data_IF_455695851490
#
_entry.id   IF_455695851490
#
_cell.length_a   1.000
_cell.length_b   1.000
_cell.length_c   1.000
_cell.angle_alpha   90.00
_cell.angle_beta   90.00
_cell.angle_gamma   90.00
#
_symmetry.space_group_name_H-M   'P 1'
#
loop_
_entity.id
_entity.type
_entity.pdbx_description
1 polymer ?
#
# COMPACT_ATOMS: atom_id res chain seq x y z
N UNK A 1 34.52 13.17 -36.96
CA UNK A 1 33.11 13.49 -37.33
C UNK A 1 32.63 13.42 -36.08
N UNK A 2 32.38 13.76 -35.19
CA UNK A 2 31.56 14.55 -33.50
C UNK A 2 30.54 14.13 -33.90
N UNK A 3 29.90 13.10 -33.22
CA UNK A 3 28.48 12.68 -33.32
C UNK A 3 27.54 13.49 -31.88
N UNK A 4 26.94 14.56 -32.11
CA UNK A 4 26.29 15.15 -31.16
C UNK A 4 25.19 14.95 -31.38
N UNK A 5 24.55 14.06 -30.18
CA UNK A 5 23.88 13.14 -29.42
C UNK A 5 22.54 14.73 -29.23
N UNK A 6 21.76 14.69 -30.16
CA UNK A 6 20.49 15.61 -29.40
C UNK A 6 19.85 14.85 -28.46
N UNK A 7 19.79 15.35 -26.80
CA UNK A 7 19.24 14.85 -25.76
C UNK A 7 18.07 15.75 -25.73
N UNK A 8 17.42 15.94 -26.96
CA UNK A 8 16.31 17.44 -26.73
C UNK A 8 14.93 16.67 -26.23
N UNK A 9 15.32 15.98 -25.18
CA UNK A 9 13.82 15.11 -25.02
C UNK A 9 13.87 14.60 -23.35
N UNK A 10 14.46 15.46 -22.99
CA UNK A 10 14.78 15.61 -21.29
C UNK A 10 13.54 16.38 -21.34
N UNK A 11 12.19 15.87 -20.85
CA UNK A 11 11.16 16.60 -20.37
C UNK A 11 11.55 16.97 -19.05
N UNK A 12 11.51 18.50 -18.73
CA UNK A 12 11.81 19.12 -17.74
C UNK A 12 11.88 18.66 -16.27
N UNK A 13 12.67 17.92 -15.60
CA UNK A 13 13.00 17.31 -14.35
C UNK A 13 12.10 18.20 -13.63
N UNK A 14 10.83 17.56 -12.91
CA UNK A 14 10.42 18.67 -11.95
C UNK A 14 10.76 18.73 -10.83
N UNK A 15 10.84 20.17 -10.60
CA UNK A 15 12.33 20.73 -9.66
C UNK A 15 11.95 21.20 -8.13
N UNK A 16 12.76 20.53 -7.28
CA UNK A 16 12.26 20.26 -6.04
C UNK A 16 11.33 21.30 -5.32
N UNK A 17 10.21 21.11 -5.29
CA UNK A 17 8.84 22.10 -4.22
C UNK A 17 9.74 22.73 -3.46
N UNK A 18 10.42 22.33 -2.60
CA UNK A 18 10.94 22.59 -1.56
C UNK A 18 12.33 22.63 -1.66
N UNK A 19 12.93 23.96 -0.58
CA UNK A 19 14.54 23.94 -0.04
C UNK A 19 15.03 23.00 -0.12
N UNK A 20 16.70 22.42 -0.84
CA UNK A 20 17.21 21.39 -0.83
C UNK A 20 17.68 20.96 1.00
N UNK A 21 17.81 21.92 1.81
CA UNK A 21 17.75 21.49 3.26
C UNK A 21 16.26 20.64 3.71
N UNK A 22 15.16 21.32 3.80
CA UNK A 22 14.06 20.95 4.32
C UNK A 22 13.83 19.75 3.22
N UNK A 23 14.23 19.29 2.52
CA UNK A 23 13.99 17.91 1.81
C UNK A 23 15.41 16.93 2.61
N UNK A 24 16.27 17.51 2.62
CA UNK A 24 17.43 16.91 3.54
C UNK A 24 17.22 16.38 5.20
N UNK A 25 16.36 17.15 5.84
CA UNK A 25 15.54 17.03 6.81
C UNK A 25 14.45 15.96 6.99
N UNK A 26 13.67 16.20 5.98
CA UNK A 26 12.35 15.08 5.89
C UNK A 26 13.06 13.28 5.12
N UNK A 27 14.39 13.66 4.44
CA UNK A 27 14.88 12.84 4.02
C UNK A 27 15.71 11.67 5.19
N UNK A 28 16.21 12.62 6.55
CA UNK A 28 16.53 12.31 7.37
C UNK A 28 15.54 11.76 9.10
N UNK A 29 14.06 12.14 8.85
CA UNK A 29 13.35 12.44 10.15
C UNK A 29 12.88 10.82 9.57
N UNK A 30 12.98 10.34 11.33
CA UNK A 30 12.07 9.54 11.79
C UNK A 30 10.58 9.49 11.48
N UNK A 31 9.76 8.47 11.98
CA UNK A 31 8.36 9.02 11.92
C UNK A 31 7.82 9.58 13.21
N UNK A 32 8.23 9.97 14.25
CA UNK A 32 8.04 11.35 15.01
C UNK A 32 8.35 12.65 14.57
N UNK A 33 9.55 13.04 13.72
CA UNK A 33 9.94 13.97 13.35
C UNK A 33 9.13 14.70 11.72
N UNK A 34 9.34 13.65 11.39
CA UNK A 34 8.28 13.72 10.19
C UNK A 34 7.05 14.22 10.12
N UNK A 35 6.21 14.13 11.12
CA UNK A 35 5.06 15.40 11.08
C UNK A 35 5.14 16.35 10.98
N UNK A 36 6.06 16.89 12.20
CA UNK A 36 6.50 17.95 13.03
C UNK A 36 6.81 18.77 11.78
N UNK A 37 8.18 18.74 11.01
CA UNK A 37 8.66 19.16 9.75
C UNK A 37 7.25 19.18 9.04
N UNK A 38 6.82 18.56 8.15
CA UNK A 38 5.25 18.27 7.42
C UNK A 38 4.43 19.63 7.99
N UNK A 39 4.06 19.54 9.26
CA UNK A 39 3.04 20.70 9.75
C UNK A 39 3.52 21.93 9.85
N UNK A 40 4.98 22.35 9.15
CA UNK A 40 5.48 23.65 8.92
C UNK A 40 5.21 23.89 7.49
N UNK A 41 4.57 23.37 6.48
CA UNK A 41 4.96 23.15 4.95
C UNK A 41 2.71 23.51 5.13
N UNK A 42 2.88 24.29 3.68
CA UNK A 42 1.80 24.18 3.28
C UNK A 42 1.18 23.20 3.08
N UNK A 43 0.10 22.91 3.00
CA UNK A 43 -0.54 21.29 2.91
C UNK A 43 -0.58 20.79 1.27
N UNK A 44 -0.66 22.24 0.10
CA UNK A 44 -1.04 22.20 -1.21
C UNK A 44 0.82 21.49 -1.73
N UNK A 45 1.64 22.72 -1.02
CA UNK A 45 3.14 22.37 -1.00
C UNK A 45 3.41 21.15 -0.48
N UNK A 46 2.95 20.08 0.47
CA UNK A 46 3.36 18.80 0.81
C UNK A 46 3.17 17.86 -0.11
N UNK A 47 1.42 17.72 -0.84
CA UNK A 47 1.20 17.25 -1.76
C UNK A 47 2.07 17.71 -2.97
N UNK A 48 3.09 18.34 -3.78
CA UNK A 48 3.62 18.66 -4.22
C UNK A 48 5.07 17.64 -4.41
N UNK A 49 5.55 18.21 -2.99
CA UNK A 49 6.58 17.59 -2.08
C UNK A 49 6.56 15.80 -1.70
N UNK A 50 5.32 14.87 -1.92
CA UNK A 50 4.64 13.86 -2.03
C UNK A 50 4.76 13.26 -3.19
N UNK A 51 3.96 14.20 -4.40
CA UNK A 51 4.11 14.00 -5.51
C UNK A 51 5.78 13.22 -6.12
N UNK A 52 6.38 14.39 -6.14
CA UNK A 52 7.52 14.61 -6.44
C UNK A 52 8.76 13.01 -5.83
N UNK A 53 8.56 13.27 -4.64
CA UNK A 53 9.60 12.13 -3.65
C UNK A 53 8.47 10.69 -4.53
N UNK A 54 7.44 10.27 -4.85
CA UNK A 54 6.81 9.21 -5.05
C UNK A 54 7.12 8.63 -6.43
N UNK A 55 7.79 10.24 -7.53
CA UNK A 55 8.08 9.53 -8.41
C UNK A 55 9.40 9.69 -9.09
N UNK A 56 9.86 9.63 -7.69
CA UNK A 56 11.59 9.19 -7.90
C UNK A 56 11.49 8.02 -7.15
N UNK A 57 12.30 6.74 -7.65
CA UNK A 57 12.25 5.42 -7.26
C UNK A 57 12.81 5.04 -6.00
N UNK A 58 13.89 5.90 -6.09
CA UNK A 58 14.61 5.54 -4.33
C UNK A 58 13.91 6.06 -3.42
N UNK A 59 12.87 7.41 -3.35
CA UNK A 59 12.29 7.74 -2.89
C UNK A 59 11.04 7.79 -2.26
N UNK A 60 10.56 6.95 -3.43
CA UNK A 60 8.97 6.53 -3.73
C UNK A 60 8.88 6.18 -1.80
N UNK A 61 9.31 5.05 -1.41
CA UNK A 61 8.41 4.82 -0.17
C UNK A 61 8.34 6.32 1.11
N UNK A 62 9.32 7.42 0.67
CA UNK A 62 9.42 8.10 1.43
C UNK A 62 8.04 8.93 1.37
N UNK A 63 7.72 9.25 -0.35
CA UNK A 63 6.89 10.33 -0.74
C UNK A 63 5.67 9.30 -0.29
N UNK A 64 5.27 7.83 -0.62
CA UNK A 64 4.13 7.45 0.17
C UNK A 64 4.32 7.94 1.95
N UNK A 65 5.16 8.04 2.70
CA UNK A 65 4.92 8.08 4.31
C UNK A 65 4.75 9.70 4.47
N UNK A 66 5.40 10.64 3.35
CA UNK A 66 4.85 12.30 3.22
C UNK A 66 3.16 12.37 2.83
N UNK A 67 2.92 11.32 2.06
CA UNK A 67 1.33 10.97 1.65
C UNK A 67 0.28 11.15 2.32
N UNK A 68 0.82 10.42 3.70
CA UNK A 68 -0.35 10.18 5.07
C UNK A 68 -0.46 11.30 5.86
N UNK A 69 0.11 12.25 5.47
CA UNK A 69 -0.17 13.67 6.08
C UNK A 69 -0.76 14.69 5.42
N UNK A 70 -1.15 13.92 3.78
CA UNK A 70 -1.17 14.79 2.86
C UNK A 70 -3.18 14.86 2.74
N UNK A 71 -3.82 15.42 2.23
CA UNK A 71 -5.31 15.18 2.12
C UNK A 71 -5.17 14.66 0.60
N UNK A 72 -6.27 13.54 0.23
CA UNK A 72 -6.63 13.22 -0.96
C UNK A 72 -6.83 14.24 -2.05
N UNK A 73 -7.66 14.97 -1.72
CA UNK A 73 -7.93 16.21 -2.91
C UNK A 73 -6.90 17.36 -3.37
N UNK A 74 -6.22 17.36 -2.37
CA UNK A 74 -4.53 17.96 -2.54
C UNK A 74 -3.79 17.26 -3.15
N UNK A 75 -3.51 15.97 -2.68
CA UNK A 75 -2.58 15.14 -4.21
C UNK A 75 -3.12 15.41 -5.71
N UNK A 76 -4.96 15.45 -5.40
CA UNK A 76 -5.41 15.35 -6.57
C UNK A 76 -5.36 16.38 -7.72
N UNK A 77 -5.23 17.43 -6.84
CA UNK A 77 -5.18 19.07 -7.21
C UNK A 77 -3.84 19.30 -7.96
N UNK A 78 -2.60 18.81 -7.26
CA UNK A 78 -1.56 18.50 -7.94
C UNK A 78 -1.21 17.80 -9.11
N UNK A 79 -1.34 15.92 -8.70
CA UNK A 79 -1.39 15.57 -9.41
C UNK A 79 -2.01 14.04 -10.52
N UNK A 80 -3.26 14.79 -10.38
CA UNK A 80 -4.41 14.39 -11.26
C UNK A 80 -4.60 13.07 -10.26
N UNK A 81 -4.97 12.22 -11.47
CA UNK A 81 -5.64 11.24 -10.94
C UNK A 81 -4.89 10.13 -10.40
N UNK A 82 -3.42 10.27 -10.34
CA UNK A 82 -2.51 9.69 -10.02
C UNK A 82 -2.23 10.27 -8.67
N UNK A 83 -2.60 11.34 -8.09
CA UNK A 83 -2.89 12.01 -6.64
C UNK A 83 -3.98 10.88 -6.00
N UNK A 84 -4.66 10.19 -6.76
CA UNK A 84 -5.75 9.59 -5.57
C UNK A 84 -5.39 8.33 -5.54
N UNK A 85 -4.47 7.64 -6.22
CA UNK A 85 -3.47 6.48 -5.94
C UNK A 85 -2.90 6.57 -5.26
N UNK A 86 -1.65 7.34 -5.40
CA UNK A 86 -0.80 7.86 -4.12
C UNK A 86 -1.36 7.57 -2.84
N UNK A 87 -2.09 8.50 -2.76
CA UNK A 87 -3.25 8.57 -1.04
C UNK A 87 -3.87 7.12 -0.93
N UNK A 88 -4.18 6.29 -2.16
CA UNK A 88 -4.60 4.85 -1.78
C UNK A 88 -3.49 4.24 -1.20
N UNK A 89 -2.18 4.29 -2.10
CA UNK A 89 -1.13 3.54 -1.83
C UNK A 89 -0.53 3.63 -0.42
N UNK A 90 -0.50 5.20 0.13
CA UNK A 90 0.06 4.75 1.34
C UNK A 90 -0.55 5.01 2.90
N UNK A 91 -1.90 4.82 3.02
CA UNK A 91 -2.42 4.49 3.50
C UNK A 91 -2.98 2.82 3.59
N UNK A 92 -2.39 1.87 2.56
CA UNK A 92 -2.27 0.90 2.22
C UNK A 92 -1.66 -0.22 3.43
N UNK A 93 -2.40 -1.06 4.05
CA UNK A 93 -1.15 -1.62 5.24
C UNK A 93 0.02 -2.71 4.60
N UNK A 94 1.17 -2.22 4.74
CA UNK A 94 2.36 -3.14 4.13
C UNK A 94 1.49 -4.21 4.05
N UNK A 95 2.19 -4.98 3.31
CA UNK A 95 1.93 -6.84 3.22
C UNK A 95 2.76 -7.20 4.07
N UNK A 96 2.26 -7.81 4.95
CA UNK A 96 3.19 -8.62 5.89
C UNK A 96 3.64 -9.81 5.01
N UNK A 97 5.37 -9.55 5.43
CA UNK A 97 6.22 -10.54 4.84
C UNK A 97 5.57 -11.97 4.97
N UNK A 98 5.12 -12.64 3.97
CA UNK A 98 4.64 -14.16 4.58
C UNK A 98 5.60 -14.72 5.05
N UNK A 99 5.40 -15.95 6.43
CA UNK A 99 6.48 -16.03 7.38
C UNK A 99 7.48 -17.31 6.52
N UNK A 100 8.52 -17.29 6.35
CA UNK A 100 9.36 -17.97 5.89
C UNK A 100 9.57 -19.16 6.50
N UNK A 101 9.07 -20.11 6.08
CA UNK A 101 9.50 -21.39 6.72
C UNK A 101 10.37 -21.51 7.20
N UNK A 102 10.70 -21.82 8.46
CA UNK A 102 11.87 -22.15 9.21
C UNK A 102 12.08 -23.69 8.77
N UNK A 103 13.20 -24.12 8.34
CA UNK A 103 13.55 -25.81 8.08
C UNK A 103 12.94 -26.34 9.16
N UNK A 104 12.37 -27.24 9.22
CA UNK A 104 11.83 -27.91 10.55
C UNK A 104 12.72 -29.37 10.78
N UNK A 105 13.59 -28.63 11.46
CA UNK A 105 14.78 -30.02 12.41
C UNK A 105 14.14 -30.80 12.90
N UNK A 106 14.15 -32.02 12.08
CA UNK A 106 13.25 -33.83 12.39
C UNK A 106 13.37 -34.53 13.50
N UNK A 107 12.52 -33.93 14.64
CA UNK A 107 12.32 -34.44 15.59
C UNK A 107 11.10 -35.66 15.46
N UNK A 108 12.12 -36.43 16.37
CA UNK A 108 11.16 -37.92 15.84
C UNK A 108 10.87 -37.84 17.12
N UNK A 109 9.04 -38.05 16.80
CA UNK A 109 8.29 -38.30 17.87
C UNK A 109 7.89 -40.09 17.99
N UNK A 110 7.98 -40.64 19.12
CA UNK A 110 7.52 -41.98 18.88
C UNK A 110 5.93 -41.91 19.18
N UNK A 111 5.34 -43.18 18.41
CA UNK A 111 3.71 -43.51 18.32
C UNK A 111 3.04 -43.87 19.59
N UNK A 112 2.54 -42.56 19.93
CA UNK A 112 1.40 -42.55 20.85
C UNK A 112 1.22 -42.10 22.20
N UNK A 113 0.69 -40.39 22.22
CA UNK A 113 0.12 -40.03 23.22
C UNK A 113 -1.21 -39.68 23.20
N UNK A 114 -2.42 -39.61 23.57
CA UNK A 114 -3.53 -39.77 23.13
C UNK A 114 -4.17 -38.15 23.83
N UNK A 115 -4.28 -37.04 23.04
CA UNK A 115 -4.72 -36.16 23.43
C UNK A 115 -6.53 -35.98 23.16
N UNK A 116 -7.38 -36.17 24.36
CA UNK A 116 -8.57 -35.82 23.71
C UNK A 116 -9.46 -34.63 23.23
N UNK A 117 -10.09 -34.78 22.34
CA UNK A 117 -10.45 -33.49 21.90
C UNK A 117 -12.30 -33.64 22.36
N UNK A 118 -12.73 -32.70 23.56
CA UNK A 118 -14.27 -32.90 23.86
C UNK A 118 -14.98 -32.57 22.44
N UNK A 119 -16.21 -33.49 22.60
CA UNK A 119 -17.09 -33.43 21.80
C UNK A 119 -18.00 -32.87 21.62
N UNK A 120 -18.87 -32.03 20.82
CA UNK A 120 -19.79 -30.82 20.86
C UNK A 120 -20.67 -30.98 19.36
N UNK A 121 -21.26 -32.13 19.48
CA UNK A 121 -22.22 -32.03 17.77
C UNK A 121 -23.73 -32.53 18.38
N UNK A 122 -24.88 -32.70 18.08
CA UNK A 122 -25.92 -32.96 17.13
C UNK A 122 -26.33 -32.01 15.99
N UNK A 123 -26.41 -32.65 14.94
CA UNK A 123 -27.25 -33.92 14.23
C UNK A 123 -28.30 -32.70 13.39
N UNK A 124 -28.53 -33.72 12.46
CA UNK A 124 -29.46 -33.15 11.44
C UNK A 124 -31.01 -33.63 11.72
N UNK A 125 -31.90 -33.13 11.54
CA UNK A 125 -33.55 -33.46 11.51
C UNK A 125 -33.77 -33.32 9.93
N UNK A 126 -34.44 -34.53 9.60
CA UNK A 126 -34.75 -33.93 7.75
C UNK A 126 -36.75 -33.97 8.20
N UNK A 127 -37.41 -33.51 7.55
CA UNK A 127 -38.93 -33.57 6.94
C UNK A 127 -38.52 -33.00 5.66
N UNK A 128 -40.05 -33.72 5.45
CA UNK A 128 -40.40 -33.60 4.13
C UNK A 128 -41.72 -33.18 3.46
N UNK A 129 -42.03 -33.35 2.12
CA UNK A 129 -43.38 -32.76 1.51
C UNK A 129 -42.93 -31.55 0.76
N UNK A 130 -44.32 -31.37 0.15
CA UNK A 130 -44.66 -30.01 -0.51
C UNK A 130 -44.05 -29.87 -2.59
N UNK A 131 -44.75 -29.69 -3.25
CA UNK A 131 -44.17 -29.82 -4.74
C UNK A 131 -45.81 -28.79 -5.87
N UNK A 132 -45.13 -28.30 -6.52
CA UNK A 132 -45.45 -27.78 -7.78
C UNK A 132 -44.86 -26.56 -7.13
N UNK A 133 -45.29 -25.41 -8.63
CA UNK A 133 -45.48 -25.33 -9.66
C UNK A 133 -44.37 -24.20 -10.89
N UNK A 134 -44.66 -23.53 -11.98
CA UNK A 134 -45.40 -24.43 -12.98
C UNK A 134 -44.71 -23.72 -14.37
N UNK A 135 -44.02 -24.30 -15.25
CA UNK A 135 -43.45 -24.08 -16.66
C UNK A 135 -42.78 -22.34 -16.96
N UNK A 136 -41.62 -22.23 -18.04
CA UNK A 136 -41.80 -22.38 -19.60
C UNK A 136 -40.55 -22.49 -19.84
N UNK A 137 -40.30 -23.08 -21.13
CA UNK A 137 -39.40 -22.64 -21.92
C UNK A 137 -39.32 -21.26 -22.42
N UNK A 138 -37.96 -21.04 -23.03
CA UNK A 138 -37.96 -19.86 -24.06
C UNK A 138 -36.71 -20.47 -25.51
N UNK A 139 -37.70 -19.89 -26.14
CA UNK A 139 -37.60 -20.64 -27.26
C UNK A 139 -35.88 -20.15 -28.44
#
# INVERSE_FOLDING_TARGET
MTQAHPTSGAEPEVDCPVSLEVLGEVYRADEFDLPMILEQITPLKRAQLAAYLYGKSHMHKLGLKVARSCDRDDLIRVAGEIGSVIHGQAHLKPAKPAPVAAPELRAKTLPGQKKVSLAGAPAKPAISLGGSAKVRNFD
#
